data_IF_808673656993
#
_entry.id   IF_808673656993
#
_cell.length_a   1.000
_cell.length_b   1.000
_cell.length_c   1.000
_cell.angle_alpha   90.00
_cell.angle_beta   90.00
_cell.angle_gamma   90.00
#
_symmetry.space_group_name_H-M   'P 1'
#
loop_
_entity.id
_entity.type
_entity.pdbx_description
1 polymer ?
#
# COMPACT_ATOMS: atom_id res chain seq x y z
N UNK A 1 -23.30 7.48 -5.47
CA UNK A 1 -23.38 7.12 -4.06
C UNK A 1 -21.88 6.79 -3.84
N UNK A 2 -21.42 7.39 -2.79
CA UNK A 2 -19.78 7.03 -2.66
C UNK A 2 -19.72 5.85 -1.45
N UNK A 3 -19.12 5.01 -1.62
CA UNK A 3 -18.91 3.85 -0.65
C UNK A 3 -17.16 3.80 -0.04
N UNK A 4 -17.06 3.89 1.18
CA UNK A 4 -15.67 3.86 1.26
C UNK A 4 -15.67 2.27 1.83
N UNK A 5 -14.63 1.45 1.36
CA UNK A 5 -14.73 -0.04 2.22
C UNK A 5 -12.92 0.00 2.74
N UNK A 6 -13.15 -0.50 3.94
CA UNK A 6 -11.71 0.02 4.96
C UNK A 6 -11.41 -1.88 4.96
N UNK A 7 -10.49 -1.91 4.54
CA UNK A 7 -10.09 -3.66 5.08
C UNK A 7 -8.87 -3.29 6.02
N UNK A 8 -9.05 -4.02 7.49
CA UNK A 8 -8.24 -4.63 8.18
C UNK A 8 -7.05 -5.29 8.50
N UNK A 9 -7.12 -6.42 7.67
CA UNK A 9 -6.56 -7.87 8.02
C UNK A 9 -5.55 -7.69 8.70
N UNK A 10 -5.13 -8.79 9.69
CA UNK A 10 -4.11 -8.61 10.76
C UNK A 10 -2.47 -8.00 9.66
N UNK A 11 -1.84 -7.16 10.07
CA UNK A 11 -0.89 -6.90 9.43
C UNK A 11 -0.51 -5.89 8.39
N UNK A 12 -1.54 -5.80 7.38
CA UNK A 12 -1.88 -4.94 6.28
C UNK A 12 -3.35 -4.18 5.89
N UNK A 13 -3.29 -3.08 6.56
CA UNK A 13 -4.52 -2.44 6.15
C UNK A 13 -4.77 -1.63 5.21
N UNK A 14 -5.74 -1.72 4.24
CA UNK A 14 -6.09 -0.92 2.45
C UNK A 14 -7.16 -0.46 3.21
N UNK A 15 -7.66 1.01 2.19
CA UNK A 15 -8.80 1.65 1.93
C UNK A 15 -9.00 1.61 0.31
N UNK A 16 -10.64 1.64 0.34
CA UNK A 16 -10.94 2.21 -1.24
C UNK A 16 -11.73 2.93 -1.17
N UNK A 17 -11.80 3.67 -2.01
CA UNK A 17 -13.11 4.78 -2.24
C UNK A 17 -13.39 4.42 -3.86
N UNK A 18 -15.33 4.08 -3.79
CA UNK A 18 -15.95 3.74 -4.73
C UNK A 18 -17.20 4.91 -5.03
N UNK A 19 -17.64 5.23 -6.58
CA UNK A 19 -18.54 5.82 -6.70
C UNK A 19 -19.02 5.05 -7.51
N UNK A 20 -20.28 5.36 -7.37
CA UNK A 20 -21.76 4.54 -8.41
C UNK A 20 -20.94 2.71 -9.68
N UNK A 21 -20.27 2.21 -8.81
CA UNK A 21 -20.35 1.03 -8.38
C UNK A 21 -18.16 0.98 -9.31
N UNK A 22 -17.58 2.34 -9.84
CA UNK A 22 -16.60 2.23 -10.17
C UNK A 22 -15.18 2.82 -9.26
N UNK A 23 -13.99 2.28 -9.15
CA UNK A 23 -13.26 2.01 -7.69
C UNK A 23 -12.42 3.63 -8.52
N UNK A 24 -12.73 4.70 -7.98
CA UNK A 24 -12.17 6.18 -7.77
C UNK A 24 -10.42 5.77 -7.14
N UNK A 25 -10.25 5.42 -5.97
CA UNK A 25 -8.91 5.41 -5.47
C UNK A 25 -9.09 4.28 -4.20
N UNK A 26 -7.32 3.25 -4.61
CA UNK A 26 -7.30 2.51 -3.85
C UNK A 26 -6.00 2.46 -3.32
N UNK A 27 -6.15 2.51 -1.87
CA UNK A 27 -4.64 2.31 -1.05
C UNK A 27 -4.52 1.80 -0.09
N UNK A 28 -2.91 0.83 -0.13
CA UNK A 28 -2.53 0.01 0.83
C UNK A 28 -1.39 1.04 2.07
N UNK A 29 -1.59 0.28 3.25
CA UNK A 29 -0.86 1.40 4.47
C UNK A 29 0.48 0.87 4.02
N UNK A 30 1.35 0.13 3.27
CA UNK A 30 2.37 -0.78 3.15
C UNK A 30 3.22 0.60 2.28
N UNK A 31 2.28 1.08 1.50
CA UNK A 31 2.78 2.03 0.56
C UNK A 31 2.67 3.27 1.36
N UNK A 32 1.67 3.78 1.65
CA UNK A 32 1.89 4.83 2.66
C UNK A 32 3.59 5.12 3.76
N UNK A 33 3.55 4.37 4.47
CA UNK A 33 4.73 4.11 5.43
C UNK A 33 5.79 4.71 4.66
N UNK A 34 6.45 3.80 3.79
CA UNK A 34 7.67 3.98 3.05
C UNK A 34 8.79 3.52 3.92
N UNK A 35 8.58 2.23 4.51
CA UNK A 35 8.69 1.25 5.57
C UNK A 35 8.52 0.07 4.71
N UNK A 36 9.66 -0.49 3.17
CA UNK A 36 9.63 -1.80 2.99
C UNK A 36 10.41 -2.80 4.28
N UNK A 37 9.11 -3.89 4.39
CA UNK A 37 9.28 -4.88 5.51
C UNK A 37 10.15 -5.58 4.49
N UNK A 38 11.19 -5.34 3.66
CA UNK A 38 12.52 -5.69 3.01
C UNK A 38 13.43 -5.26 2.79
N UNK A 39 14.32 -5.63 4.06
CA UNK A 39 15.82 -5.34 3.72
C UNK A 39 16.51 -5.75 2.29
N UNK A 40 16.74 -5.65 1.24
CA UNK A 40 17.88 -6.15 0.56
C UNK A 40 19.08 -5.67 1.69
N UNK A 41 19.72 -6.40 2.53
CA UNK A 41 21.05 -6.35 2.84
C UNK A 41 22.02 -6.62 1.26
N UNK A 42 22.60 -5.66 1.40
CA UNK A 42 23.31 -5.65 0.60
C UNK A 42 23.06 -6.09 -1.15
N UNK A 43 24.30 -5.30 -1.92
CA UNK A 43 25.21 -4.57 -2.15
C UNK A 43 25.21 -3.54 -3.00
N UNK A 44 25.45 -2.12 -2.36
CA UNK A 44 25.76 -0.83 -2.85
C UNK A 44 27.50 -1.24 -4.19
N UNK A 45 26.95 -1.11 -5.43
CA UNK A 45 28.28 -0.96 -5.88
C UNK A 45 29.33 -0.30 -5.30
N UNK A 46 30.59 -0.74 -5.27
CA UNK A 46 31.77 -0.61 -5.80
C UNK A 46 32.57 -1.47 -6.56
N UNK A 47 32.78 -0.53 -7.80
CA UNK A 47 33.16 -0.82 -9.17
C UNK A 47 34.85 -0.10 -8.76
N UNK A 48 35.74 -0.86 -8.54
CA UNK A 48 37.20 -0.45 -8.57
C UNK A 48 37.45 -1.23 -9.59
#
# INVERSE_FOLDING_TARGET
MYILGINCLMHDFSVCLSKDGKIMVAIESERITRHKHSVPKGKLLKMH
#
